data_IF_525744169850
#
_entry.id   IF_525744169850
#
_cell.length_a   1.000
_cell.length_b   1.000
_cell.length_c   1.000
_cell.angle_alpha   90.00
_cell.angle_beta   90.00
_cell.angle_gamma   90.00
#
_symmetry.space_group_name_H-M   'P 1'
#
loop_
_entity.id
_entity.type
_entity.pdbx_description
1 polymer ?
#
# COMPACT_ATOMS: atom_id res chain seq x y z
N UNK A 1 8.97 -27.20 7.80
CA UNK A 1 10.47 -26.76 7.07
C UNK A 1 9.52 -25.57 6.24
N UNK A 2 10.09 -24.06 6.03
CA UNK A 2 9.10 -22.41 5.84
C UNK A 2 9.33 -22.73 4.16
N UNK A 3 10.32 -24.17 3.94
CA UNK A 3 10.43 -24.16 1.75
C UNK A 3 8.65 -24.48 1.07
N UNK A 4 7.74 -25.24 2.19
CA UNK A 4 6.80 -25.75 1.84
C UNK A 4 5.55 -24.94 1.57
N UNK A 5 5.41 -23.35 1.81
CA UNK A 5 4.57 -23.04 2.44
C UNK A 5 4.26 -22.16 0.94
N UNK A 6 2.70 -21.83 1.14
CA UNK A 6 2.11 -21.39 -0.18
C UNK A 6 2.61 -19.85 -0.61
N UNK A 7 2.86 -19.09 0.70
CA UNK A 7 3.72 -17.83 0.48
C UNK A 7 5.08 -17.70 -0.18
N UNK A 8 5.97 -18.72 0.22
CA UNK A 8 7.00 -19.32 -0.72
C UNK A 8 6.79 -19.81 -1.85
N UNK A 9 6.12 -20.45 -2.11
CA UNK A 9 5.44 -20.87 -3.57
C UNK A 9 5.12 -19.88 -4.38
N UNK A 10 4.78 -18.67 -3.67
CA UNK A 10 4.25 -17.33 -4.63
C UNK A 10 5.42 -16.17 -4.50
N UNK A 11 6.31 -16.09 -3.51
CA UNK A 11 7.72 -15.84 -3.59
C UNK A 11 8.44 -15.85 -5.06
N UNK A 12 8.60 -17.25 -5.27
CA UNK A 12 9.37 -18.12 -6.42
C UNK A 12 8.37 -17.52 -8.08
N UNK A 13 7.86 -16.86 -7.83
CA UNK A 13 6.94 -16.61 -9.25
C UNK A 13 7.21 -14.76 -9.41
N UNK A 14 7.53 -14.16 -8.51
CA UNK A 14 8.41 -13.43 -8.37
C UNK A 14 9.62 -12.93 -9.59
N UNK A 15 9.28 -12.18 -10.40
CA UNK A 15 10.56 -11.81 -11.11
C UNK A 15 10.98 -10.63 -11.55
N UNK A 16 12.04 -10.16 -11.69
CA UNK A 16 12.47 -8.62 -12.12
C UNK A 16 11.60 -7.79 -13.35
N UNK A 17 10.45 -8.24 -13.89
CA UNK A 17 9.63 -7.84 -14.93
C UNK A 17 8.53 -7.76 -14.13
N UNK A 18 7.73 -8.64 -13.22
CA UNK A 18 6.53 -8.97 -13.03
C UNK A 18 6.53 -9.42 -11.26
N UNK A 19 5.68 -8.51 -10.73
CA UNK A 19 5.45 -9.44 -8.99
C UNK A 19 4.54 -10.63 -8.81
N UNK A 20 3.65 -10.42 -10.29
CA UNK A 20 2.55 -11.59 -10.21
C UNK A 20 2.63 -12.04 -11.07
N UNK A 21 2.05 -13.45 -11.42
CA UNK A 21 1.12 -13.75 -12.43
C UNK A 21 0.35 -14.29 -12.64
N UNK A 22 -1.31 -13.56 -13.47
CA UNK A 22 -2.36 -14.31 -13.48
C UNK A 22 -2.59 -15.05 -13.41
N UNK A 23 -2.20 -16.09 -14.52
CA UNK A 23 -2.85 -17.12 -14.78
C UNK A 23 -2.21 -18.46 -14.07
N UNK A 24 -1.43 -18.39 -13.00
CA UNK A 24 -1.12 -19.24 -12.38
C UNK A 24 -1.94 -19.38 -10.76
N UNK A 25 -1.73 -20.97 -10.95
CA UNK A 25 -2.68 -21.43 -8.98
C UNK A 25 -2.09 -20.68 -8.23
N UNK A 26 -0.95 -20.51 -7.82
CA UNK A 26 -0.24 -19.69 -6.99
C UNK A 26 -0.86 -18.55 -6.85
N UNK A 27 -0.85 -17.69 -7.45
CA UNK A 27 -1.65 -16.18 -7.65
C UNK A 27 -3.13 -16.23 -6.89
N UNK A 28 -4.17 -17.55 -7.35
CA UNK A 28 -5.26 -17.49 -7.29
C UNK A 28 -4.84 -18.08 -5.59
N UNK A 29 -4.52 -18.77 -5.13
CA UNK A 29 -3.93 -19.67 -3.97
C UNK A 29 -4.13 -18.27 -3.09
N UNK A 30 -3.01 -17.05 -3.46
CA UNK A 30 -2.51 -16.05 -2.56
C UNK A 30 -3.89 -15.19 -2.33
N UNK A 31 -4.77 -14.89 -3.77
CA UNK A 31 -5.61 -13.96 -3.50
C UNK A 31 -6.76 -14.83 -2.63
N UNK A 32 -7.19 -15.76 -2.40
CA UNK A 32 -7.65 -16.55 -1.34
C UNK A 32 -7.47 -16.46 -0.51
N UNK A 33 -6.15 -16.78 -0.01
CA UNK A 33 -5.80 -16.33 1.32
C UNK A 33 -5.90 -15.11 2.08
N UNK A 34 -5.66 -14.38 1.65
CA UNK A 34 -5.72 -12.68 1.83
C UNK A 34 -7.36 -12.50 1.76
N UNK A 35 -8.00 -13.25 0.91
CA UNK A 35 -9.63 -12.92 1.57
C UNK A 35 -9.84 -13.91 2.62
N UNK A 36 -9.53 -15.25 2.96
CA UNK A 36 -10.51 -15.29 3.82
C UNK A 36 -9.47 -16.72 4.39
N UNK A 37 -8.50 -16.11 4.69
CA UNK A 37 -7.19 -16.78 5.98
C UNK A 37 -7.60 -15.98 7.43
N UNK A 38 -7.71 -16.86 8.23
CA UNK A 38 -7.74 -16.88 9.39
C UNK A 38 -6.88 -15.57 9.73
N UNK A 39 -7.36 -14.31 10.72
CA UNK A 39 -5.81 -13.59 11.71
C UNK A 39 -5.66 -14.03 12.69
N UNK A 40 -4.35 -14.56 12.81
CA UNK A 40 -4.11 -15.12 13.94
C UNK A 40 -3.00 -13.91 14.95
N UNK A 41 -3.22 -12.83 14.25
CA UNK A 41 -2.50 -11.72 15.07
C UNK A 41 -2.54 -10.60 14.31
N UNK A 42 -2.88 -9.47 14.71
CA UNK A 42 -2.91 -8.02 14.25
C UNK A 42 -1.83 -7.28 14.66
N UNK A 43 -1.29 -6.45 13.65
CA UNK A 43 0.24 -5.50 14.89
C UNK A 43 0.18 -3.77 13.75
N UNK A 44 0.69 -2.77 14.26
CA UNK A 44 0.85 -2.34 13.65
C UNK A 44 2.11 -1.65 12.86
N UNK A 45 2.13 -1.56 11.81
CA UNK A 45 3.72 -1.16 11.02
C UNK A 45 4.51 0.40 11.72
N UNK A 46 5.15 -0.40 12.28
CA UNK A 46 6.33 0.84 12.98
C UNK A 46 6.57 1.77 11.74
N UNK A 47 6.64 1.95 10.25
CA UNK A 47 7.47 2.58 9.56
C UNK A 47 5.91 2.90 8.59
N UNK A 48 5.32 4.34 8.70
CA UNK A 48 4.49 4.67 7.91
C UNK A 48 4.34 6.34 8.41
N UNK A 49 3.32 6.85 7.48
CA UNK A 49 2.91 7.91 7.92
C UNK A 49 1.32 7.88 8.07
N UNK A 50 0.69 7.15 7.48
CA UNK A 50 -0.82 7.07 8.02
C UNK A 50 -0.93 5.54 8.30
N UNK A 51 -2.25 5.00 9.33
CA UNK A 51 -2.04 4.00 9.96
C UNK A 51 -2.66 2.91 8.98
N UNK A 52 -1.56 2.09 9.57
CA UNK A 52 -1.58 0.83 8.75
C UNK A 52 -1.11 -0.41 9.39
N UNK A 53 -1.82 -1.74 9.10
CA UNK A 53 -1.92 -2.95 9.70
C UNK A 53 -1.55 -4.08 9.40
N UNK A 54 -0.34 -4.87 9.99
CA UNK A 54 -0.05 -6.17 9.36
C UNK A 54 -1.05 -7.22 9.80
N UNK A 55 -1.71 -8.23 9.37
CA UNK A 55 -2.59 -9.34 9.89
C UNK A 55 -1.66 -10.61 9.34
N UNK A 56 -1.02 -11.43 10.22
CA UNK A 56 -0.84 -12.59 10.15
C UNK A 56 -1.70 -13.95 9.48
N UNK A 57 -1.43 -14.03 8.69
CA UNK A 57 -2.43 -14.76 7.93
C UNK A 57 -2.02 -16.54 7.84
N UNK A 58 -2.71 -17.10 7.68
CA UNK A 58 -2.17 -18.73 7.69
C UNK A 58 -1.14 -19.35 6.31
N UNK A 59 -0.66 -20.22 6.50
CA UNK A 59 0.45 -20.57 5.59
C UNK A 59 1.56 -19.62 5.35
N UNK A 60 1.59 -18.47 6.30
CA UNK A 60 3.40 -17.71 6.60
C UNK A 60 3.03 -16.78 5.51
N UNK A 61 1.83 -16.31 5.05
CA UNK A 61 1.36 -15.20 4.77
C UNK A 61 0.72 -13.86 5.66
N UNK A 62 1.32 -12.58 5.33
CA UNK A 62 1.04 -11.54 5.72
C UNK A 62 0.50 -11.01 4.99
N UNK A 63 -0.90 -10.32 5.52
CA UNK A 63 -1.14 -8.95 4.68
C UNK A 63 -1.60 -7.87 5.29
N UNK A 64 -0.47 -6.32 4.39
CA UNK A 64 -1.01 -5.06 4.79
C UNK A 64 -2.43 -4.83 4.62
N UNK A 65 -3.24 -4.65 6.04
CA UNK A 65 -4.57 -3.57 5.80
C UNK A 65 -4.27 -2.16 5.57
N UNK A 66 -5.09 -1.34 5.13
CA UNK A 66 -4.96 0.04 5.12
C UNK A 66 -7.10 0.01 4.84
N UNK A 67 -6.86 0.48 6.47
CA UNK A 67 -8.57 0.09 6.80
C UNK A 67 -8.92 1.60 6.08
N UNK A 68 -10.52 1.40 5.68
CA UNK A 68 -11.30 2.33 5.32
C UNK A 68 -11.91 3.50 5.72
N UNK A 69 -11.55 4.40 5.40
CA UNK A 69 -11.30 6.20 6.42
C UNK A 69 -12.83 7.35 5.40
N UNK A 70 -12.63 6.91 4.39
CA UNK A 70 -13.62 8.34 3.11
C UNK A 70 -14.33 7.28 2.67
N UNK A 71 -15.59 7.88 2.40
CA UNK A 71 -16.98 7.09 1.52
C UNK A 71 -16.26 7.39 0.02
N UNK A 72 -16.75 6.59 -1.51
CA UNK A 72 -16.69 6.50 -2.27
C UNK A 72 -16.27 7.51 -3.35
N UNK A 73 -17.36 8.61 -2.62
CA UNK A 73 -18.00 9.58 -3.37
C UNK A 73 -16.87 11.18 -2.93
N UNK A 74 -15.80 10.61 -1.80
CA UNK A 74 -14.90 11.82 -0.98
C UNK A 74 -14.23 12.01 -2.50
N UNK A 75 -13.89 13.10 -2.62
CA UNK A 75 -13.24 13.69 -3.46
C UNK A 75 -11.89 14.84 -2.46
N UNK A 76 -10.24 14.58 -2.32
CA UNK A 76 -9.69 15.89 -2.36
C UNK A 76 -9.93 16.70 -2.64
N UNK A 77 -9.96 17.75 -1.15
CA UNK A 77 -10.18 19.57 -1.27
C UNK A 77 -9.23 19.87 -1.84
N UNK A 78 -9.65 20.94 -2.66
CA UNK A 78 -8.69 21.52 -4.03
C UNK A 78 -7.52 22.54 -3.21
N UNK A 79 -7.82 22.52 -1.87
CA UNK A 79 -6.96 23.47 -1.09
C UNK A 79 -5.55 21.99 -0.48
N UNK A 80 -5.80 21.03 -0.72
CA UNK A 80 -4.74 19.98 -0.27
C UNK A 80 -3.50 19.82 -0.78
N UNK A 81 -2.52 19.96 -0.79
CA UNK A 81 -1.62 19.59 -1.12
C UNK A 81 -1.82 17.59 -1.48
N UNK A 82 -0.27 17.24 -2.02
CA UNK A 82 -0.50 15.80 -2.40
C UNK A 82 -0.57 15.14 -0.76
N UNK A 83 1.03 16.12 -0.48
CA UNK A 83 1.46 15.05 1.02
C UNK A 83 -0.10 15.61 2.02
N UNK A 84 -0.55 15.87 2.08
CA UNK A 84 -1.28 16.16 3.27
C UNK A 84 -2.78 15.05 2.93
N UNK A 85 -2.42 14.50 1.33
CA UNK A 85 -3.67 13.86 1.04
C UNK A 85 -3.85 12.24 2.38
N UNK A 86 -5.17 12.21 2.01
CA UNK A 86 -5.52 10.69 2.89
C UNK A 86 -5.34 9.67 2.07
N UNK A 87 -5.14 8.37 2.94
CA UNK A 87 -4.59 7.47 1.89
C UNK A 87 -5.99 6.54 1.79
N UNK A 88 -6.60 6.07 0.74
CA UNK A 88 -7.37 5.63 0.33
C UNK A 88 -7.71 3.89 -0.29
N UNK A 89 -7.93 3.20 0.44
CA UNK A 89 -8.10 1.50 0.60
C UNK A 89 -8.85 0.87 -0.75
N UNK A 90 -9.67 1.82 -1.29
CA UNK A 90 -9.97 1.43 -2.43
C UNK A 90 -9.38 1.92 -3.61
N UNK A 91 -8.31 3.00 -3.51
CA UNK A 91 -7.35 3.47 -4.38
C UNK A 91 -6.22 2.52 -4.93
N UNK A 92 -5.72 1.94 -3.55
CA UNK A 92 -5.26 0.44 -3.97
C UNK A 92 -5.34 -0.50 -4.48
N UNK A 93 -6.82 -0.86 -4.39
CA UNK A 93 -7.73 -2.07 -5.25
C UNK A 93 -7.99 -1.75 -6.42
N UNK A 94 -7.99 -0.24 -6.81
CA UNK A 94 -8.43 0.30 -8.15
C UNK A 94 -6.68 0.06 -8.34
N UNK A 95 -5.63 0.37 -8.37
CA UNK A 95 -4.57 0.24 -8.89
C UNK A 95 -4.11 -0.80 -9.16
N UNK A 96 -4.36 -1.76 -8.00
CA UNK A 96 -3.80 -3.29 -8.40
C UNK A 96 -4.69 -3.78 -10.00
N UNK A 97 -5.85 -3.90 -9.81
CA UNK A 97 -6.68 -4.06 -11.17
C UNK A 97 -6.06 -3.11 -12.48
N UNK A 98 -5.57 -1.72 -12.17
CA UNK A 98 -5.52 -0.80 -13.39
C UNK A 98 -4.29 -1.67 -13.87
N UNK A 99 -3.34 -1.93 -12.88
CA UNK A 99 -1.62 -2.18 -12.90
C UNK A 99 -2.31 -3.71 -13.84
N UNK A 100 -3.01 -4.95 -13.55
CA UNK A 100 -3.21 -5.92 -14.40
C UNK A 100 -4.19 -5.47 -15.78
N UNK A 101 -4.97 -5.09 -15.97
CA UNK A 101 -5.60 -4.57 -16.97
C UNK A 101 -4.73 -4.14 -18.18
N UNK A 102 -3.71 -3.02 -17.65
CA UNK A 102 -2.83 -2.55 -18.30
C UNK A 102 -1.45 -3.64 -18.69
N UNK A 103 -1.54 -4.54 -18.26
CA UNK A 103 -0.41 -5.97 -18.12
C UNK A 103 0.76 -5.52 -17.55
N UNK A 104 1.00 -4.55 -16.65
CA UNK A 104 2.27 -4.53 -16.43
C UNK A 104 2.88 -5.61 -15.10
N UNK A 105 1.27 -5.85 -13.91
CA UNK A 105 1.82 -6.94 -13.07
C UNK A 105 2.70 -6.56 -12.21
N UNK A 106 3.02 -5.36 -12.12
CA UNK A 106 4.31 -4.62 -10.88
C UNK A 106 3.30 -3.88 -9.53
N UNK A 107 2.16 -4.11 -9.30
CA UNK A 107 1.34 -4.12 -7.82
C UNK A 107 1.07 -4.93 -7.55
N UNK A 108 2.03 -5.14 -6.00
CA UNK A 108 1.40 -6.24 -4.89
C UNK A 108 0.29 -6.50 -4.80
N UNK A 109 0.09 -8.16 -5.26
CA UNK A 109 -1.56 -8.60 -5.36
C UNK A 109 -2.20 -7.81 -3.88
N UNK A 110 -3.53 -7.32 -4.49
CA UNK A 110 -4.53 -7.43 -2.79
C UNK A 110 -5.76 -7.38 -3.43
N UNK A 111 -6.74 -7.65 -2.07
CA UNK A 111 -7.89 -7.23 -1.91
C UNK A 111 -8.82 -6.79 -1.34
N UNK A 112 -9.94 -6.23 -1.65
CA UNK A 112 -10.82 -6.08 -0.52
C UNK A 112 -11.59 -6.52 0.44
N UNK A 113 -11.15 -6.80 1.79
CA UNK A 113 -11.75 -7.59 2.79
C UNK A 113 -12.86 -6.67 3.75
N UNK A 114 -14.06 -7.48 4.24
CA UNK A 114 -14.83 -6.79 5.57
C UNK A 114 -13.91 -7.61 6.63
N UNK A 115 -14.07 -7.21 7.60
CA UNK A 115 -13.41 -7.61 8.66
C UNK A 115 -14.29 -7.42 9.99
N UNK A 116 -14.52 -7.61 10.93
CA UNK A 116 -14.75 -7.51 11.99
C UNK A 116 -14.03 -7.16 13.36
N UNK A 117 -13.37 -5.56 13.26
CA UNK A 117 -13.03 -4.93 14.55
C UNK A 117 -12.56 -5.76 15.51
N UNK A 118 -13.40 -6.20 15.97
CA UNK A 118 -13.35 -6.66 17.62
C UNK A 118 -12.36 -8.56 17.16
N UNK A 119 -13.24 -9.23 16.52
CA UNK A 119 -12.54 -10.27 16.48
C UNK A 119 -11.35 -10.77 15.54
N UNK A 120 -11.04 -10.14 14.33
CA UNK A 120 -10.39 -9.57 13.66
C UNK A 120 -8.92 -9.25 13.81
N UNK A 121 -9.43 -8.08 14.42
CA UNK A 121 -8.23 -7.42 14.89
C UNK A 121 -7.79 -7.06 16.36
N UNK A 122 -8.51 -6.44 17.14
CA UNK A 122 -8.32 -6.12 18.81
C UNK A 122 -8.61 -7.41 19.39
N UNK A 123 -9.12 -8.26 19.66
CA UNK A 123 -8.93 -9.63 20.04
C UNK A 123 -7.47 -10.40 19.61
N UNK A 124 -7.02 -10.28 18.36
CA UNK A 124 -5.63 -10.18 17.74
C UNK A 124 -4.06 -9.50 17.72
N UNK A 125 -4.54 -8.72 18.43
CA UNK A 125 -4.02 -7.34 18.48
C UNK A 125 -2.71 -7.05 19.50
N UNK A 126 -1.48 -6.92 18.87
CA UNK A 126 -0.37 -6.91 19.56
C UNK A 126 -0.78 -5.88 21.36
N UNK A 127 0.19 -5.68 22.02
CA UNK A 127 0.29 -4.85 22.96
C UNK A 127 -0.07 -3.62 22.42
N UNK A 128 0.97 -3.05 21.94
CA UNK A 128 1.25 -1.58 21.73
C UNK A 128 -0.32 -1.21 20.73
N UNK A 129 -0.84 -2.02 19.72
CA UNK A 129 -2.13 -1.78 18.70
C UNK A 129 -3.37 -1.55 19.88
N UNK A 130 -3.41 -3.04 20.75
CA UNK A 130 -4.65 -2.72 21.69
C UNK A 130 -4.85 -2.13 22.56
N UNK A 131 -4.16 -1.27 22.88
CA UNK A 131 -3.97 -0.01 24.03
C UNK A 131 -5.08 1.54 23.09
N UNK A 132 -4.66 1.18 21.73
CA UNK A 132 -5.14 2.28 21.30
C UNK A 132 -6.61 2.20 21.12
N UNK A 133 -7.80 0.92 21.66
CA UNK A 133 -8.94 0.64 20.92
C UNK A 133 -9.95 1.33 21.74
N UNK A 134 -11.10 1.94 21.48
CA UNK A 134 -11.54 2.71 22.34
C UNK A 134 -13.04 2.26 21.75
N UNK A 135 -14.21 2.28 22.76
CA UNK A 135 -16.03 3.28 21.96
C UNK A 135 -16.05 4.02 22.26
N UNK A 136 -16.73 4.37 20.80
CA UNK A 136 -16.91 5.75 20.38
C UNK A 136 -18.47 5.96 21.09
N UNK A 137 -18.86 7.40 21.29
CA UNK A 137 -20.12 7.82 22.06
C UNK A 137 -21.21 7.51 20.87
N UNK A 138 -20.91 7.13 19.59
CA UNK A 138 -21.96 6.13 18.50
C UNK A 138 -21.87 4.44 19.05
N UNK A 139 -21.18 3.95 19.85
CA UNK A 139 -20.92 2.45 20.34
C UNK A 139 -20.76 1.79 19.36
N UNK A 140 -19.69 2.31 18.30
CA UNK A 140 -18.72 1.62 17.27
C UNK A 140 -17.66 1.55 18.09
N UNK A 141 -16.89 0.24 17.89
CA UNK A 141 -15.16 -0.24 18.69
C UNK A 141 -14.67 0.54 17.32
N UNK A 142 -13.60 1.29 18.34
CA UNK A 142 -13.24 2.09 17.21
C UNK A 142 -10.65 2.01 17.57
N UNK A 143 -10.47 2.03 16.54
CA UNK A 143 -8.83 2.29 16.90
C UNK A 143 -8.33 3.41 16.47
N UNK A 144 -6.82 4.03 17.16
CA UNK A 144 -6.31 5.14 16.46
C UNK A 144 -4.80 4.75 15.75
N UNK A 145 -4.32 3.77 16.48
CA UNK A 145 -3.13 3.54 16.13
C UNK A 145 -1.96 4.50 16.44
N UNK A 146 -0.96 4.46 15.99
CA UNK A 146 0.44 5.21 16.01
C UNK A 146 0.94 5.31 15.14
N UNK A 147 0.66 6.79 14.36
CA UNK A 147 1.56 7.10 12.94
C UNK A 147 1.61 8.68 13.21
N UNK A 148 2.19 9.27 12.20
CA UNK A 148 2.59 11.06 11.99
C UNK A 148 1.26 11.36 11.49
N UNK A 149 0.51 11.04 10.87
CA UNK A 149 -0.60 12.05 10.10
C UNK A 149 -1.94 10.92 10.59
N UNK A 150 -2.87 11.66 10.97
CA UNK A 150 -3.94 11.30 11.25
C UNK A 150 -4.38 10.09 12.36
N UNK A 151 -3.24 9.68 13.33
CA UNK A 151 -3.63 8.51 14.04
C UNK A 151 -3.65 9.03 15.43
N UNK A 152 -4.65 10.26 15.42
CA UNK A 152 -5.55 10.82 17.12
C UNK A 152 -7.14 10.41 17.08
N UNK A 153 -7.68 10.67 18.09
CA UNK A 153 -9.28 10.31 18.27
C UNK A 153 -10.10 10.78 17.27
N UNK A 154 -10.01 12.08 17.04
CA UNK A 154 -10.76 12.96 15.81
C UNK A 154 -10.99 11.92 14.67
N UNK A 155 -9.31 10.90 14.13
CA UNK A 155 -9.31 10.53 13.03
C UNK A 155 -9.18 8.85 13.05
N UNK A 156 -9.51 8.36 14.04
CA UNK A 156 -9.97 7.21 14.51
C UNK A 156 -10.81 6.15 13.51
N UNK A 157 -10.05 5.14 13.45
CA UNK A 157 -10.54 3.96 12.64
C UNK A 157 -11.75 3.27 13.59
N UNK A 158 -13.28 3.63 12.92
CA UNK A 158 -14.40 3.33 13.12
C UNK A 158 -15.08 2.07 12.92
N UNK A 159 -15.79 1.46 13.20
CA UNK A 159 -16.24 -0.22 12.48
C UNK A 159 -18.02 0.44 11.88
N UNK A 160 -18.65 0.22 10.95
CA UNK A 160 -19.72 0.80 10.97
C UNK A 160 -20.28 0.01 9.56
N UNK A 161 -21.63 -0.82 10.08
CA UNK A 161 -22.39 -0.95 11.19
C UNK A 161 -22.02 -1.24 12.34
N UNK A 162 -21.40 -1.36 13.57
CA UNK A 162 -20.97 -1.68 14.58
C UNK A 162 -19.45 -1.93 14.66
N UNK A 163 -19.11 -3.01 14.41
CA UNK A 163 -17.77 -3.65 14.45
C UNK A 163 -17.34 -4.14 13.20
N UNK A 164 -18.30 -3.74 12.14
CA UNK A 164 -17.86 -4.32 10.51
C UNK A 164 -16.82 -3.12 9.94
N UNK A 165 -15.15 -3.38 10.45
CA UNK A 165 -14.71 -2.82 8.76
C UNK A 165 -14.03 -3.31 7.74
N UNK A 166 -14.38 -2.33 6.23
CA UNK A 166 -13.78 -2.68 5.03
C UNK A 166 -12.35 -2.02 5.03
N UNK A 167 -11.48 -2.74 4.56
CA UNK A 167 -10.15 -2.12 3.94
C UNK A 167 -9.53 -3.06 3.27
N UNK A 168 -8.42 -2.64 2.16
CA UNK A 168 -7.48 -3.14 1.32
C UNK A 168 -6.30 -3.76 1.90
N UNK A 169 -6.16 -5.26 1.79
CA UNK A 169 -5.71 -5.90 2.47
C UNK A 169 -4.18 -6.70 0.67
N UNK A 170 -3.10 -6.01 1.28
CA UNK A 170 -2.49 -6.89 0.26
C UNK A 170 -0.92 -7.67 0.80
N UNK A 171 -0.55 -8.44 -0.15
CA UNK A 171 0.24 -9.35 0.22
C UNK A 171 1.53 -8.52 0.84
N UNK A 172 2.18 -8.77 1.59
CA UNK A 172 3.73 -8.05 2.44
C UNK A 172 4.68 -8.65 1.43
N UNK A 173 5.19 -8.22 0.47
CA UNK A 173 6.74 -8.19 -0.02
C UNK A 173 7.48 -9.08 1.06
N UNK A 174 8.55 -9.95 0.30
CA UNK A 174 9.63 -10.22 1.19
C UNK A 174 10.46 -8.82 1.65
N UNK A 175 10.95 -8.76 2.86
CA UNK A 175 12.35 -8.22 3.22
C UNK A 175 13.22 -9.02 3.15
N UNK A 176 14.65 -8.16 3.51
CA UNK A 176 15.57 -8.78 3.90
C UNK A 176 15.38 -9.85 4.53
N UNK A 177 16.52 -10.46 4.85
CA UNK A 177 17.47 -11.39 3.72
C UNK A 177 17.10 -11.79 2.66
N UNK A 178 15.69 -12.33 2.44
CA UNK A 178 15.37 -12.95 1.42
C UNK A 178 15.17 -12.04 0.08
N UNK A 179 15.30 -10.70 0.11
CA UNK A 179 15.04 -9.97 -0.89
C UNK A 179 15.60 -8.81 -0.70
N UNK A 180 16.71 -8.52 -1.48
CA UNK A 180 17.30 -6.67 -1.08
C UNK A 180 16.65 -5.99 -1.61
N UNK A 181 15.53 -4.70 -1.61
CA UNK A 181 14.97 -4.22 -2.55
C UNK A 181 15.96 -2.74 -2.34
N UNK A 182 16.37 -2.13 -3.93
CA UNK A 182 16.70 -1.03 -4.19
C UNK A 182 15.77 -0.14 -3.80
N UNK A 183 15.79 1.39 -2.89
CA UNK A 183 14.64 2.19 -2.90
C UNK A 183 15.56 3.54 -3.67
N UNK A 184 14.90 3.99 -5.02
CA UNK A 184 15.20 4.90 -6.07
C UNK A 184 14.61 5.98 -5.92
N UNK A 185 15.01 7.03 -5.44
CA UNK A 185 14.52 8.03 -5.63
C UNK A 185 13.79 8.53 -6.96
N UNK A 186 13.07 9.23 -7.15
CA UNK A 186 12.14 9.82 -8.09
C UNK A 186 12.71 10.87 -8.96
N UNK A 187 13.19 10.56 -10.07
CA UNK A 187 13.89 11.88 -10.66
C UNK A 187 13.31 12.95 -10.83
N UNK A 188 11.89 12.44 -10.97
CA UNK A 188 10.56 13.68 -10.83
C UNK A 188 10.32 14.08 -9.77
N UNK A 189 10.30 13.68 -8.32
CA UNK A 189 9.79 13.93 -7.07
C UNK A 189 10.17 15.67 -6.78
N UNK A 190 8.44 15.79 -6.69
CA UNK A 190 8.04 17.01 -6.07
C UNK A 190 8.85 17.49 -4.93
N UNK A 191 8.75 18.57 -4.65
CA UNK A 191 9.53 19.26 -3.54
C UNK A 191 8.80 19.56 -2.12
N UNK A 192 7.70 18.67 -1.87
CA UNK A 192 7.10 18.36 -0.53
C UNK A 192 7.03 19.91 0.27
N UNK A 193 6.68 20.54 -0.30
CA UNK A 193 6.89 22.02 0.06
C UNK A 193 5.51 23.04 -0.21
N UNK A 194 4.84 23.69 0.11
CA UNK A 194 3.93 24.75 0.14
C UNK A 194 4.14 26.11 -0.84
N UNK A 195 5.88 26.03 -0.55
CA UNK A 195 5.91 27.42 -1.40
C UNK A 195 7.65 27.41 -2.45
N UNK A 196 8.09 25.84 -2.49
CA UNK A 196 9.39 25.52 -3.47
C UNK A 196 8.25 24.92 -5.05
N UNK A 197 8.85 25.20 -5.70
CA UNK A 197 8.37 24.41 -7.37
C UNK A 197 9.63 23.39 -7.36
N UNK A 198 9.82 22.39 -7.89
CA UNK A 198 10.80 21.51 -8.53
C UNK A 198 11.56 21.97 -9.69
N UNK A 199 12.59 21.34 -9.59
CA UNK A 199 13.00 22.28 -11.12
C UNK A 199 12.58 21.38 -12.76
N UNK A 200 12.22 20.07 -12.61
CA UNK A 200 11.59 19.49 -13.30
C UNK A 200 9.95 20.33 -14.14
N UNK A 201 9.36 20.90 -12.93
CA UNK A 201 8.29 21.66 -13.02
C UNK A 201 8.67 22.75 -13.87
N UNK A 202 9.77 23.58 -13.95
CA UNK A 202 9.81 24.52 -14.74
C UNK A 202 11.23 24.52 -15.94
N UNK A 203 11.68 23.39 -15.88
CA UNK A 203 12.78 23.48 -16.88
C UNK A 203 12.10 22.21 -18.20
N UNK A 204 11.88 22.90 -19.05
CA UNK A 204 11.47 21.50 -20.57
C UNK A 204 12.81 20.84 -20.58
N UNK A 205 13.63 21.05 -20.76
CA UNK A 205 14.95 20.64 -20.78
C UNK A 205 15.42 19.18 -19.87
N UNK A 206 14.68 19.42 -18.76
CA UNK A 206 15.37 18.53 -17.31
C UNK A 206 15.75 16.80 -18.12
N UNK A 207 14.70 16.31 -18.62
CA UNK A 207 14.92 15.01 -18.86
C UNK A 207 16.61 14.75 -20.03
N UNK A 208 16.72 15.54 -20.55
CA UNK A 208 18.03 15.62 -21.24
C UNK A 208 19.21 16.03 -20.43
N UNK A 209 19.16 17.24 -19.78
CA UNK A 209 20.19 17.84 -18.57
C UNK A 209 20.49 16.97 -17.53
N UNK A 210 19.34 16.16 -17.14
CA UNK A 210 19.48 15.15 -15.62
C UNK A 210 19.22 13.97 -15.58
N UNK A 211 18.40 13.80 -16.06
CA UNK A 211 17.95 12.26 -16.35
C UNK A 211 18.74 11.32 -17.00
N UNK A 212 18.77 11.64 -18.16
CA UNK A 212 19.15 10.81 -18.92
C UNK A 212 20.90 11.24 -19.91
N UNK A 213 21.35 12.02 -18.91
CA UNK A 213 23.06 11.70 -18.55
C UNK A 213 23.60 10.77 -17.63
N UNK A 214 22.28 10.00 -16.70
CA UNK A 214 23.01 9.51 -15.90
C UNK A 214 22.73 8.17 -16.14
N UNK A 215 23.79 6.89 -16.37
CA UNK A 215 23.87 5.72 -16.70
C UNK A 215 22.98 4.76 -16.19
N UNK A 216 22.22 4.97 -15.16
CA UNK A 216 21.43 4.59 -14.39
C UNK A 216 20.28 4.03 -15.55
N UNK A 217 19.73 5.17 -16.05
CA UNK A 217 18.48 5.47 -16.97
C UNK A 217 18.87 5.05 -18.46
N UNK A 218 20.24 4.42 -18.69
CA UNK A 218 20.51 3.73 -19.76
C UNK A 218 20.21 2.64 -20.53
N UNK A 219 19.26 1.87 -19.43
CA UNK A 219 18.72 0.57 -19.39
C UNK A 219 17.12 0.89 -19.23
N UNK A 220 16.56 -0.34 -19.08
CA UNK A 220 15.30 -0.32 -18.82
C UNK A 220 14.57 0.84 -17.89
N UNK A 221 15.25 1.00 -16.95
CA UNK A 221 14.81 1.87 -15.72
C UNK A 221 13.91 2.68 -15.91
N UNK A 222 14.58 3.91 -17.94
CA UNK A 222 14.05 5.25 -17.99
C UNK A 222 12.63 4.68 -18.46
N UNK A 223 12.02 3.57 -19.63
CA UNK A 223 10.89 2.82 -19.76
C UNK A 223 9.80 2.60 -18.98
N UNK A 224 10.82 2.18 -17.73
CA UNK A 224 9.83 1.64 -16.79
C UNK A 224 8.98 2.70 -15.51
N UNK A 225 10.16 4.17 -15.55
CA UNK A 225 9.53 5.08 -15.54
C UNK A 225 8.53 5.63 -16.20
N UNK A 226 8.45 5.55 -17.42
CA UNK A 226 7.58 5.84 -18.64
C UNK A 226 6.47 5.56 -18.10
N UNK A 227 6.30 3.77 -18.23
CA UNK A 227 5.13 2.78 -17.86
C UNK A 227 4.52 3.46 -16.38
N UNK A 228 5.22 3.85 -15.29
CA UNK A 228 5.32 4.56 -14.46
C UNK A 228 4.26 5.81 -14.09
N UNK A 229 4.80 6.48 -15.12
CA UNK A 229 4.25 7.77 -15.06
C UNK A 229 2.89 7.65 -15.41
N UNK A 230 2.75 7.12 -16.45
CA UNK A 230 1.63 6.79 -17.71
C UNK A 230 0.52 5.96 -16.67
N UNK A 231 1.20 4.85 -16.08
CA UNK A 231 0.10 4.29 -14.19
C UNK A 231 -0.38 5.35 -13.74
N UNK A 232 0.35 6.31 -12.93
CA UNK A 232 -0.04 7.31 -11.75
C UNK A 232 -0.41 7.87 -12.66
N UNK A 233 -0.48 8.45 -13.56
CA UNK A 233 -1.11 10.01 -14.22
C UNK A 233 -2.71 9.36 -14.31
N UNK A 234 -3.20 7.98 -15.04
CA UNK A 234 -4.41 7.59 -14.78
C UNK A 234 -5.23 7.13 -13.68
N UNK A 235 -4.41 7.16 -12.57
CA UNK A 235 -4.84 7.04 -10.99
C UNK A 235 -4.93 8.25 -10.19
N UNK A 236 -4.53 9.53 -10.89
CA UNK A 236 -4.33 10.93 -10.49
C UNK A 236 -3.10 10.60 -9.43
N UNK A 237 -2.22 9.74 -8.97
CA UNK A 237 -1.37 9.57 -7.91
C UNK A 237 -0.20 10.81 -8.16
N UNK A 238 0.18 11.77 -7.22
CA UNK A 238 1.21 12.58 -7.43
C UNK A 238 2.02 12.29 -6.38
N UNK A 239 1.87 11.21 -5.76
CA UNK A 239 2.52 11.33 -4.29
C UNK A 239 3.79 10.22 -4.49
N UNK A 240 4.25 10.09 -5.78
CA UNK A 240 5.12 9.14 -6.62
C UNK A 240 6.89 9.97 -6.39
N UNK A 241 7.54 9.59 -4.70
CA UNK A 241 8.67 10.10 -4.56
C UNK A 241 9.87 9.16 -4.55
N UNK A 242 9.57 7.89 -4.63
CA UNK A 242 10.56 6.52 -4.56
C UNK A 242 9.87 5.19 -5.61
N UNK A 243 10.54 4.90 -6.10
CA UNK A 243 10.63 3.67 -6.33
C UNK A 243 11.08 2.68 -5.82
N UNK A 244 10.77 1.34 -5.81
CA UNK A 244 11.50 0.31 -5.40
C UNK A 244 12.28 -1.07 -6.99
N UNK A 245 13.50 -1.23 -6.47
CA UNK A 245 13.31 -2.13 -7.24
C UNK A 245 14.21 -3.20 -6.92
#
# INVERSE_FOLDING_TARGET
>A
SRLNTTWFKYIKTVTNSHVYNPNTPEFKHLLNHLQNGKISEASEMSQGTQIKVILNLPNGFQGLLKPYRVPRNYQTQPDHFYFSDIERHHAEIAAFHVDKILGFNRVPPLIGRLLNITSDIRDKATEELAKTFFTSPANNTCFRGHCSYYCDTSHAICGKPGDQLEGSVQVLLPRPPEVDWQKISHPYRRSYSATRTAQWETNENYCYEHVMIDEDYHNRLLLDMMDLAAFDFLIGNLDRHHMMR
#
